data_IF_268642515044
#
_entry.id   IF_268642515044
#
_cell.length_a   1.000
_cell.length_b   1.000
_cell.length_c   1.000
_cell.angle_alpha   90.00
_cell.angle_beta   90.00
_cell.angle_gamma   90.00
#
_symmetry.space_group_name_H-M   'P 1'
#
loop_
_entity.id
_entity.type
_entity.pdbx_description
1 polymer ?
#
# COMPACT_ATOMS: atom_id res chain seq x y z
N UNK A 1 -16.82 3.89 13.10
CA UNK A 1 -16.19 3.32 12.14
C UNK A 1 -14.72 2.67 12.91
N UNK A 2 -14.66 1.34 12.56
CA UNK A 2 -13.18 0.99 13.12
C UNK A 2 -12.29 1.59 12.14
N UNK A 3 -12.37 1.00 11.06
CA UNK A 3 -11.07 1.59 9.61
C UNK A 3 -11.94 1.58 8.20
N UNK A 4 -11.67 1.89 7.23
CA UNK A 4 -12.03 1.88 5.51
C UNK A 4 -10.03 1.80 5.04
N UNK A 5 -10.55 1.04 4.52
CA UNK A 5 -9.02 0.51 3.78
C UNK A 5 -9.54 0.34 1.90
N UNK A 6 -9.56 1.58 0.87
CA UNK A 6 -9.44 1.41 0.26
C UNK A 6 -8.24 1.38 -0.50
N UNK A 7 -8.16 0.00 -0.27
CA UNK A 7 -6.58 -0.40 -0.90
C UNK A 7 -6.60 -0.43 -2.26
N UNK A 8 -5.78 0.25 -3.21
CA UNK A 8 -5.36 0.26 -4.59
C UNK A 8 -6.47 1.51 -5.08
N UNK A 9 -6.68 2.55 -4.62
CA UNK A 9 -7.58 3.46 -4.69
C UNK A 9 -6.99 4.66 -4.10
N UNK A 10 -6.60 5.87 -4.57
CA UNK A 10 -6.07 7.13 -4.29
C UNK A 10 -7.06 7.76 -3.11
N UNK A 11 -6.84 7.56 -2.31
CA UNK A 11 -7.07 8.69 -0.87
C UNK A 11 -6.06 9.87 -1.16
N UNK A 12 -6.57 11.07 -1.63
CA UNK A 12 -6.09 12.38 -1.44
C UNK A 12 -6.74 13.36 -0.45
N UNK A 13 -5.44 14.48 -0.03
CA UNK A 13 -5.74 15.41 0.61
C UNK A 13 -6.93 16.11 0.90
N UNK A 14 -7.74 16.23 -0.80
CA UNK A 14 -8.87 16.98 -1.02
C UNK A 14 -9.95 16.12 -0.69
N UNK A 15 -10.03 14.91 -1.06
CA UNK A 15 -11.15 14.01 -0.58
C UNK A 15 -10.90 14.27 0.70
N UNK A 16 -10.26 14.11 1.88
CA UNK A 16 -10.30 13.81 3.00
C UNK A 16 -10.79 15.34 3.59
N UNK A 17 -10.70 16.23 2.90
CA UNK A 17 -10.96 17.96 3.21
C UNK A 17 -12.32 17.79 3.06
N UNK A 18 -12.82 17.54 1.67
CA UNK A 18 -13.99 17.33 1.53
C UNK A 18 -14.89 16.37 2.40
N UNK A 19 -14.63 15.36 2.85
CA UNK A 19 -15.55 14.16 3.45
C UNK A 19 -15.62 14.44 5.12
N UNK A 20 -14.70 15.05 5.44
CA UNK A 20 -14.25 15.08 7.06
C UNK A 20 -14.23 13.74 7.43
N UNK A 21 -13.39 13.06 6.98
CA UNK A 21 -12.47 11.79 6.94
C UNK A 21 -10.75 11.77 7.40
N UNK A 22 -10.47 11.07 8.27
CA UNK A 22 -9.13 11.19 8.87
C UNK A 22 -8.39 10.10 8.35
N UNK A 23 -6.98 10.35 8.25
CA UNK A 23 -6.45 9.78 7.27
C UNK A 23 -5.71 8.59 8.55
N UNK A 24 -5.10 7.37 8.50
CA UNK A 24 -4.66 6.53 9.64
C UNK A 24 -3.42 7.32 9.71
N UNK A 25 -2.93 7.74 11.31
CA UNK A 25 -1.21 8.21 11.04
C UNK A 25 -0.36 7.34 11.85
N UNK A 26 -1.34 5.85 12.30
CA UNK A 26 -0.38 4.52 13.02
C UNK A 26 -0.72 3.42 12.99
N UNK A 27 -0.55 2.59 13.49
CA UNK A 27 -1.24 1.00 13.29
C UNK A 27 -2.56 0.94 13.72
N UNK A 28 -2.73 1.50 15.46
CA UNK A 28 -3.94 1.17 15.58
C UNK A 28 -4.97 2.64 16.05
N UNK A 29 -5.09 3.58 15.04
CA UNK A 29 -5.64 4.46 15.01
C UNK A 29 -7.31 3.89 14.41
N UNK A 30 -8.75 4.27 15.05
CA UNK A 30 -9.73 4.24 14.71
C UNK A 30 -10.94 5.63 14.10
N UNK A 31 -11.55 5.11 13.33
CA UNK A 31 -12.04 6.33 12.48
C UNK A 31 -11.51 6.82 11.68
N UNK A 32 -10.73 5.85 10.59
CA UNK A 32 -9.60 6.21 10.20
C UNK A 32 -9.99 5.68 8.71
N UNK A 33 -9.41 6.36 7.16
CA UNK A 33 -9.20 6.12 6.17
C UNK A 33 -7.73 5.74 5.66
N UNK A 34 -7.75 4.92 4.91
CA UNK A 34 -5.78 4.50 3.95
C UNK A 34 -5.79 3.76 3.06
N UNK A 35 -5.15 4.13 2.51
CA UNK A 35 -5.00 3.44 1.56
C UNK A 35 -3.08 2.92 0.99
N UNK A 36 -3.33 2.25 -0.13
CA UNK A 36 -1.72 2.39 -0.76
C UNK A 36 -1.53 1.89 -2.32
N UNK A 37 -0.75 2.30 -3.04
CA UNK A 37 -0.71 1.85 -4.39
C UNK A 37 0.81 1.31 -4.31
N UNK A 38 0.96 0.06 -4.94
CA UNK A 38 2.23 -0.19 -4.83
C UNK A 38 2.62 -0.18 -6.19
N UNK A 39 4.44 0.18 -5.77
CA UNK A 39 4.98 0.51 -7.59
C UNK A 39 6.60 0.01 -7.44
N UNK A 40 7.08 -0.48 -8.37
CA UNK A 40 8.83 -0.21 -8.33
C UNK A 40 8.96 0.88 -8.49
N UNK A 41 10.41 0.49 -7.95
CA UNK A 41 11.44 1.92 -7.99
C UNK A 41 11.36 2.30 -9.54
N UNK A 42 11.16 1.88 -10.63
CA UNK A 42 11.97 2.34 -12.21
C UNK A 42 10.62 2.83 -12.44
N UNK A 43 9.14 3.18 -12.16
CA UNK A 43 7.70 3.88 -12.41
C UNK A 43 8.36 5.21 -11.47
N UNK A 44 8.91 5.12 -10.31
CA UNK A 44 8.97 6.21 -9.54
C UNK A 44 10.03 7.16 -10.25
N UNK A 45 11.38 6.50 -10.54
CA UNK A 45 12.72 7.20 -11.16
C UNK A 45 12.07 7.68 -13.00
N UNK A 46 11.38 6.97 -13.37
CA UNK A 46 10.93 7.42 -14.84
C UNK A 46 9.73 8.11 -15.00
N UNK A 47 9.33 8.17 -13.45
CA UNK A 47 8.13 9.31 -13.41
C UNK A 47 7.16 8.93 -14.04
N UNK A 48 7.02 7.43 -14.46
CA UNK A 48 5.83 7.02 -15.44
C UNK A 48 4.29 7.19 -14.82
N UNK A 49 3.52 7.52 -15.73
CA UNK A 49 2.30 7.55 -15.44
C UNK A 49 1.54 6.26 -14.86
N UNK A 50 0.90 6.35 -14.24
CA UNK A 50 -0.13 4.98 -13.31
C UNK A 50 -1.62 5.41 -13.10
N UNK A 51 -2.53 5.43 -13.63
CA UNK A 51 -3.86 5.78 -12.95
C UNK A 51 -4.27 5.09 -11.81
N UNK A 52 -4.11 4.39 -11.25
CA UNK A 52 -4.57 4.22 -9.47
C UNK A 52 -3.89 5.74 -8.68
N UNK A 53 -2.92 6.49 -9.04
CA UNK A 53 -2.22 7.28 -8.37
C UNK A 53 -2.92 9.02 -8.96
N UNK A 54 -3.12 9.62 -7.79
CA UNK A 54 -3.99 11.44 -8.05
C UNK A 54 -2.83 12.08 -7.46
N UNK A 55 -2.72 13.31 -7.85
CA UNK A 55 -2.39 14.99 -7.23
C UNK A 55 -2.86 14.66 -5.58
N UNK A 56 -1.71 14.68 -5.17
CA UNK A 56 -1.99 14.93 -3.43
C UNK A 56 -2.57 13.42 -2.40
N UNK A 57 -2.29 12.68 -3.28
CA UNK A 57 -2.36 10.84 -2.95
C UNK A 57 -1.57 10.92 -1.94
N UNK A 58 -2.31 10.22 -0.86
CA UNK A 58 -1.31 10.09 0.52
C UNK A 58 -1.77 8.46 0.87
N UNK A 59 -0.10 7.79 1.08
CA UNK A 59 -0.32 6.27 1.39
C UNK A 59 0.40 5.97 2.68
N UNK A 60 0.02 4.95 3.21
CA UNK A 60 0.83 4.42 4.31
C UNK A 60 1.71 3.01 4.20
N UNK A 61 2.62 3.15 4.63
CA UNK A 61 3.60 1.67 4.93
C UNK A 61 2.82 0.57 5.27
N UNK A 62 2.20 -0.35 4.41
CA UNK A 62 1.85 -1.59 5.24
C UNK A 62 2.37 -2.29 5.86
N UNK A 63 3.69 -2.25 6.19
CA UNK A 63 4.57 -3.40 7.15
C UNK A 63 4.81 -2.30 8.47
N UNK A 64 5.39 -1.30 8.44
CA UNK A 64 5.60 -0.52 9.71
C UNK A 64 3.93 0.69 10.17
N UNK A 65 3.32 0.46 9.35
CA UNK A 65 2.18 1.99 9.38
C UNK A 65 2.74 3.20 9.74
N UNK A 66 3.55 3.30 9.05
CA UNK A 66 3.97 4.70 8.94
C UNK A 66 3.93 5.55 7.57
N UNK A 67 4.16 6.85 7.52
CA UNK A 67 3.10 7.60 6.44
C UNK A 67 4.31 8.37 5.68
N UNK A 68 5.71 8.29 6.56
CA UNK A 68 6.96 9.16 5.86
C UNK A 68 7.51 8.05 5.24
N UNK A 69 9.15 8.48 4.85
CA UNK A 69 9.50 7.85 3.65
C UNK A 69 10.18 6.51 4.04
N UNK A 70 9.95 6.44 5.96
CA UNK A 70 10.80 5.15 6.53
C UNK A 70 10.76 3.97 5.76
N UNK A 71 11.76 3.31 5.55
CA UNK A 71 12.02 1.76 4.81
C UNK A 71 11.15 1.23 6.13
N UNK A 72 11.09 0.06 5.15
CA UNK A 72 10.43 -1.18 5.99
C UNK A 72 11.42 -2.42 5.58
N UNK A 73 12.01 -3.01 5.67
CA UNK A 73 12.87 -4.63 5.09
C UNK A 73 12.17 -5.47 5.01
N UNK A 74 12.15 -6.35 3.52
CA UNK A 74 11.58 -7.71 3.74
C UNK A 74 11.05 -8.52 4.83
N UNK A 75 12.19 -8.61 5.40
CA UNK A 75 12.18 -9.35 6.95
C UNK A 75 11.16 -8.98 7.63
N UNK A 76 10.64 -7.70 8.33
CA UNK A 76 9.81 -7.38 8.67
C UNK A 76 7.84 -7.61 8.18
N UNK A 77 7.88 -7.61 6.73
CA UNK A 77 6.59 -8.45 6.53
C UNK A 77 6.55 -9.79 6.52
N UNK A 78 5.35 -9.54 7.27
CA UNK A 78 4.91 -10.59 7.92
C UNK A 78 4.52 -12.15 7.17
N UNK A 79 4.24 -11.75 6.17
CA UNK A 79 3.42 -12.79 4.75
C UNK A 79 2.89 -12.19 3.51
N UNK A 80 3.20 -12.79 2.35
CA UNK A 80 2.40 -12.02 1.10
C UNK A 80 2.26 -13.62 0.82
N UNK A 81 1.51 -12.94 -0.32
CA UNK A 81 0.83 -14.09 -1.28
C UNK A 81 1.46 -14.16 -2.53
N UNK A 82 1.90 -15.01 -3.01
CA UNK A 82 2.05 -15.35 -4.42
C UNK A 82 1.68 -15.20 -5.07
N UNK A 83 1.45 -15.25 -7.05
CA UNK A 83 0.49 -15.08 -7.80
C UNK A 83 -0.18 -16.33 -7.94
N UNK A 84 0.39 -17.31 -7.49
CA UNK A 84 -0.77 -18.91 -7.50
C UNK A 84 -1.27 -18.82 -5.93
N UNK A 85 -1.34 -17.40 -5.50
CA UNK A 85 -1.94 -17.03 -4.09
C UNK A 85 -1.67 -18.29 -2.57
N UNK A 86 -0.21 -18.51 -2.60
CA UNK A 86 0.35 -19.55 -1.33
C UNK A 86 1.07 -18.28 -0.81
N UNK A 87 0.24 -18.77 0.80
CA UNK A 87 0.97 -17.55 1.70
C UNK A 87 3.24 -18.37 1.63
N UNK A 88 4.19 -17.23 1.26
CA UNK A 88 4.92 -17.27 1.65
C UNK A 88 5.45 -16.42 3.33
N UNK A 89 6.39 -16.66 4.30
CA UNK A 89 6.72 -16.34 5.19
C UNK A 89 8.80 -16.37 5.69
N UNK A 90 8.93 -14.88 6.04
CA UNK A 90 8.25 -13.69 5.54
C UNK A 90 8.06 -13.53 4.23
N UNK A 91 7.19 -11.99 4.12
CA UNK A 91 6.81 -11.81 2.79
C UNK A 91 8.18 -11.60 1.87
N UNK A 92 7.37 -11.60 0.29
CA UNK A 92 8.17 -11.28 -0.64
C UNK A 92 8.46 -9.65 -0.81
N UNK A 93 7.93 -8.62 -0.38
CA UNK A 93 7.93 -7.12 -0.26
C UNK A 93 8.41 -6.40 0.37
N UNK A 94 9.52 -5.68 0.58
CA UNK A 94 9.59 -4.65 1.13
C UNK A 94 8.94 -3.40 0.96
N UNK A 95 8.86 -1.85 1.59
CA UNK A 95 7.86 -0.86 1.83
C UNK A 95 8.56 0.06 1.98
N UNK A 96 8.64 1.53 1.49
CA UNK A 96 8.54 2.74 2.12
C UNK A 96 7.51 3.56 1.07
N UNK A 97 7.23 4.67 1.75
CA UNK A 97 6.25 5.28 1.41
C UNK A 97 6.90 6.76 0.41
N UNK A 98 6.74 6.55 -1.22
CA UNK A 98 7.00 7.61 -1.90
C UNK A 98 5.90 8.83 -1.31
N UNK A 99 6.54 9.71 -0.48
CA UNK A 99 5.18 11.08 0.08
C UNK A 99 5.32 12.13 -0.84
N UNK A 100 5.97 12.36 -2.40
CA UNK A 100 6.11 13.12 -3.71
C UNK A 100 4.30 12.27 -3.84
N UNK A 101 4.78 11.72 -4.92
CA UNK A 101 4.14 10.53 -5.47
C UNK A 101 2.72 9.95 -5.06
N UNK A 102 2.76 9.87 -3.85
CA UNK A 102 1.63 9.47 -2.63
C UNK A 102 1.55 7.67 -3.13
N UNK A 103 2.59 6.96 -3.23
CA UNK A 103 2.60 5.71 -3.92
C UNK A 103 3.15 4.78 -2.78
N UNK A 104 3.22 3.47 -2.82
CA UNK A 104 4.31 2.83 -1.75
C UNK A 104 5.28 2.30 -2.56
N UNK A 105 6.19 2.19 -2.63
CA UNK A 105 7.77 1.52 -3.48
C UNK A 105 8.05 0.53 -2.81
N UNK A 106 8.23 -0.40 -3.50
CA UNK A 106 9.01 -2.22 -3.38
C UNK A 106 10.26 -2.69 -4.28
N UNK A 107 11.14 -3.13 -4.02
CA UNK A 107 12.47 -3.07 -4.43
C UNK A 107 12.49 -4.57 -4.23
N UNK A 108 12.21 -5.52 -3.87
CA UNK A 108 12.39 -6.70 -3.68
C UNK A 108 11.60 -7.69 -4.22
N UNK A 109 10.66 -6.99 -5.55
CA UNK A 109 9.80 -7.88 -6.07
C UNK A 109 10.39 -7.77 -7.37
N UNK A 110 9.92 -9.04 -8.43
CA UNK A 110 10.18 -9.24 -9.45
C UNK A 110 9.00 -9.20 -10.09
N UNK A 111 9.52 -7.71 -11.09
CA UNK A 111 8.96 -6.60 -11.99
C UNK A 111 8.66 -7.97 -13.31
N UNK A 112 9.12 -8.93 -13.29
CA UNK A 112 8.48 -9.52 -14.83
C UNK A 112 7.12 -9.94 -13.95
N UNK A 113 7.56 -10.97 -13.06
CA UNK A 113 6.25 -11.82 -12.24
C UNK A 113 4.88 -11.36 -11.84
N UNK A 114 5.31 -9.94 -11.37
CA UNK A 114 4.68 -9.38 -10.69
C UNK A 114 3.83 -7.92 -11.12
N UNK A 115 4.40 -7.24 -12.46
CA UNK A 115 4.24 -6.12 -12.66
C UNK A 115 3.04 -6.27 -13.45
N UNK A 116 2.39 -5.70 -14.32
CA UNK A 116 1.29 -5.40 -15.25
C UNK A 116 1.77 -6.09 -16.22
N UNK A 117 0.67 -6.97 -16.81
CA UNK A 117 0.72 -6.95 -18.00
C UNK A 117 1.21 -6.16 -19.58
N UNK A 118 1.90 -6.14 -20.36
CA UNK A 118 2.32 -5.19 -21.59
C UNK A 118 0.46 -4.65 -21.97
N UNK A 119 -0.30 -5.49 -22.11
CA UNK A 119 -1.60 -4.08 -22.31
C UNK A 119 -2.66 -3.18 -21.10
N UNK A 120 -2.16 -3.61 -20.23
CA UNK A 120 -1.96 -2.72 -18.91
C UNK A 120 -1.00 -1.78 -18.77
N UNK A 121 -0.26 -1.98 -19.21
CA UNK A 121 1.84 -1.13 -19.01
C UNK A 121 1.53 0.41 -19.07
N UNK A 122 0.94 0.46 -20.32
CA UNK A 122 -0.05 1.79 -20.68
C UNK A 122 -0.44 3.09 -19.92
N UNK A 123 -0.99 2.30 -19.12
CA UNK A 123 -2.16 2.84 -17.82
C UNK A 123 -1.23 2.90 -16.48
N UNK A 124 -1.27 1.85 -16.44
CA UNK A 124 -0.46 1.36 -15.08
C UNK A 124 1.15 1.79 -14.53
N UNK A 125 1.72 2.00 -15.77
CA UNK A 125 3.37 1.73 -15.53
C UNK A 125 3.57 0.33 -15.30
N UNK A 126 4.50 -0.35 -16.74
CA UNK A 126 5.01 -1.96 -16.11
C UNK A 126 5.04 -2.17 -14.95
N UNK A 127 5.76 -1.25 -13.52
CA UNK A 127 5.80 -1.89 -12.58
C UNK A 127 5.14 -1.63 -11.83
N UNK A 128 3.73 -1.06 -11.70
CA UNK A 128 2.45 -1.29 -11.16
C UNK A 128 2.38 -2.57 -10.36
N UNK A 129 2.10 -2.87 -9.20
CA UNK A 129 1.71 -3.74 -8.58
C UNK A 129 -0.11 -3.99 -8.29
N UNK A 130 -0.63 -2.81 -9.08
CA UNK A 130 -1.81 -3.01 -8.07
C UNK A 130 -2.47 -3.95 -8.08
N UNK A 131 -2.59 -4.92 -8.89
CA UNK A 131 -3.09 -6.80 -8.56
C UNK A 131 -3.07 -7.05 -7.46
N UNK A 132 -1.54 -6.54 -6.64
CA UNK A 132 -1.08 -7.18 -5.81
C UNK A 132 -1.36 -6.90 -4.20
N UNK A 133 -1.27 -5.33 -4.40
CA UNK A 133 -1.58 -4.73 -3.27
C UNK A 133 -1.91 -5.31 -1.92
N UNK A 134 -3.39 -6.10 -2.16
CA UNK A 134 -3.42 -6.54 -1.18
C UNK A 134 -2.47 -7.82 -0.85
N UNK A 135 -2.29 -8.32 -1.51
CA UNK A 135 -1.14 -9.97 -1.80
C UNK A 135 0.07 -9.82 -1.02
N UNK A 136 0.44 -8.76 -1.20
CA UNK A 136 2.03 -8.26 -0.86
C UNK A 136 2.07 -8.38 0.82
N UNK A 137 1.13 -7.55 1.50
CA UNK A 137 1.28 -7.44 2.73
C UNK A 137 -0.16 -7.79 3.37
N UNK A 138 -0.52 -9.37 3.06
CA UNK A 138 -1.85 -10.24 3.19
C UNK A 138 -1.60 -10.27 4.95
N UNK A 139 -0.50 -11.02 5.47
CA UNK A 139 -0.81 -11.34 6.71
C UNK A 139 -0.41 -9.29 7.64
N UNK A 140 0.51 -8.91 7.34
CA UNK A 140 0.39 -7.40 7.96
C UNK A 140 -0.90 -6.85 8.11
N UNK A 141 -1.60 -6.62 6.89
CA UNK A 141 -3.01 -6.06 6.46
C UNK A 141 -3.91 -7.04 7.97
N UNK A 142 -4.09 -8.35 8.15
CA UNK A 142 -4.91 -9.36 8.53
C UNK A 142 -4.55 -8.91 10.09
N UNK A 143 -3.01 -8.62 10.28
CA UNK A 143 -2.81 -8.20 11.83
C UNK A 143 -3.47 -7.37 11.95
N UNK A 144 -3.33 -5.82 11.32
CA UNK A 144 -3.37 -4.38 11.64
C UNK A 144 -5.35 -4.38 11.48
N UNK A 145 -6.08 -5.25 10.88
CA UNK A 145 -7.24 -4.58 11.11
C UNK A 145 -7.84 -5.19 12.06
N UNK A 146 -7.07 -6.97 13.13
CA UNK A 146 -7.54 -7.67 14.09
C UNK A 146 -6.98 -6.31 15.39
N UNK A 147 -5.47 -5.73 14.82
CA UNK A 147 -5.47 -4.45 15.84
C UNK A 147 -6.01 -3.31 16.56
N UNK A 148 -6.87 -2.74 15.17
CA UNK A 148 -7.49 -1.72 14.84
C UNK A 148 -9.11 -2.18 15.67
N UNK A 149 -9.23 -3.36 15.13
CA UNK A 149 -10.79 -3.70 15.55
C UNK A 149 -10.46 -3.78 17.62
N UNK A 150 -9.26 -4.98 17.82
CA UNK A 150 -9.16 -4.45 19.31
C UNK A 150 -9.09 -3.02 20.07
N UNK A 151 -8.13 -2.69 19.91
CA UNK A 151 -8.09 -0.58 19.92
C UNK A 151 -9.88 -0.36 19.89
N UNK A 152 -10.36 -0.41 19.02
CA UNK A 152 -12.20 -0.02 18.93
C UNK A 152 -12.69 -0.61 19.67
N UNK A 153 -12.81 -1.73 20.53
CA UNK A 153 -13.70 -2.60 21.18
C UNK A 153 -13.11 -1.79 22.99
N UNK A 154 -11.71 -1.28 23.04
CA UNK A 154 -11.31 -0.76 24.09
C UNK A 154 -11.60 0.45 24.52
N UNK A 155 -12.59 1.24 23.62
CA UNK A 155 -12.38 2.59 23.81
C UNK A 155 -13.95 2.75 24.65
#
# INVERSE_FOLDING_TARGET
MVAAYPIGYAVTKDFLARTGLKSAEGATDTGVIMSWNTEGAANVEGNVSNCTLAPGGISINPINWKRDNTYAPVKENLGSLTVEGKLVVPGIADARVDTVRGSVVVTTVDAKLYGIPADGAALFGPESYHLHDYGFFYNNFKQNVTNRVKAYMEK
#
